data_IF_760455739128
#
_entry.id   IF_760455739128
#
_cell.length_a   1.000
_cell.length_b   1.000
_cell.length_c   1.000
_cell.angle_alpha   90.00
_cell.angle_beta   90.00
_cell.angle_gamma   90.00
#
_symmetry.space_group_name_H-M   'P 1'
#
loop_
_entity.id
_entity.type
_entity.pdbx_description
1 polymer ?
#
# COMPACT_ATOMS: atom_id res chain seq x y z
N UNK A 1 -18.90 22.20 1.94
CA UNK A 1 -18.52 21.07 1.97
C UNK A 1 -17.89 20.89 3.26
N UNK A 2 -18.66 20.13 4.54
CA UNK A 2 -18.07 20.14 6.06
C UNK A 2 -16.54 19.50 6.35
N UNK A 3 -15.71 20.34 6.57
CA UNK A 3 -14.66 20.01 6.78
C UNK A 3 -14.20 18.19 7.34
N UNK A 4 -15.06 17.96 8.14
CA UNK A 4 -14.53 16.92 8.35
C UNK A 4 -14.36 15.55 7.11
N UNK A 5 -14.86 15.95 5.91
CA UNK A 5 -14.85 15.08 4.84
C UNK A 5 -13.53 15.06 4.03
N UNK A 6 -12.65 16.25 4.75
CA UNK A 6 -11.78 16.41 4.07
C UNK A 6 -10.34 16.07 4.48
N UNK A 7 -10.22 15.95 6.15
CA UNK A 7 -9.84 15.76 6.80
C UNK A 7 -10.12 14.06 7.41
N UNK A 8 -11.33 13.42 7.33
CA UNK A 8 -11.59 11.84 7.10
C UNK A 8 -10.15 10.83 6.86
N UNK A 9 -9.85 10.93 5.57
CA UNK A 9 -9.21 10.17 4.81
C UNK A 9 -7.58 10.51 5.59
N UNK A 10 -7.10 11.55 6.35
CA UNK A 10 -6.23 11.36 7.01
C UNK A 10 -5.52 10.76 7.89
N UNK A 11 -6.38 10.07 8.87
CA UNK A 11 -5.95 9.38 9.52
C UNK A 11 -5.59 7.26 8.87
N UNK A 12 -6.61 7.55 8.01
CA UNK A 12 -6.20 6.08 7.28
C UNK A 12 -4.89 6.14 6.65
N UNK A 13 -4.61 7.76 5.42
CA UNK A 13 -3.40 7.76 5.44
C UNK A 13 -2.26 7.39 6.10
N UNK A 14 -2.58 7.95 7.15
CA UNK A 14 -1.20 7.95 8.55
C UNK A 14 -0.80 6.48 8.65
N UNK A 15 -2.07 5.56 9.00
CA UNK A 15 -2.11 4.25 9.80
C UNK A 15 -1.69 3.16 9.00
N UNK A 16 -2.16 3.09 6.99
CA UNK A 16 -2.31 2.00 6.23
C UNK A 16 -1.30 2.63 5.56
N UNK A 17 -0.50 3.51 5.23
CA UNK A 17 0.52 4.21 4.61
C UNK A 17 1.58 3.88 5.13
N UNK A 18 1.43 4.02 6.57
CA UNK A 18 2.51 3.59 7.93
C UNK A 18 2.71 2.44 7.49
N UNK A 19 1.73 1.42 8.09
CA UNK A 19 2.11 0.02 8.00
C UNK A 19 2.56 -0.54 6.81
N UNK A 20 2.18 -0.58 5.71
CA UNK A 20 3.27 -0.61 4.31
C UNK A 20 4.26 0.07 4.03
N UNK A 21 4.27 0.99 4.60
CA UNK A 21 6.29 1.42 4.56
C UNK A 21 7.20 0.77 5.47
N UNK A 22 6.16 0.28 6.66
CA UNK A 22 6.71 -0.55 7.66
C UNK A 22 7.38 -1.97 7.21
N UNK A 23 5.65 -2.64 6.46
CA UNK A 23 5.83 -4.24 5.62
C UNK A 23 6.80 -4.24 4.49
N UNK A 24 6.36 -3.08 3.45
CA UNK A 24 7.77 -3.16 2.47
C UNK A 24 8.92 -3.03 2.78
N UNK A 25 9.18 -1.90 3.99
CA UNK A 25 11.01 -1.73 4.01
C UNK A 25 11.27 -3.28 4.86
N UNK A 26 10.76 -3.47 5.44
CA UNK A 26 11.07 -4.43 5.80
C UNK A 26 11.71 -5.66 5.14
N UNK A 27 10.85 -5.63 3.83
CA UNK A 27 10.97 -6.67 2.84
C UNK A 27 12.16 -6.57 1.59
N UNK A 28 12.42 -5.05 1.80
CA UNK A 28 13.42 -4.49 0.92
C UNK A 28 14.96 -3.93 1.49
N UNK A 29 14.83 -3.83 2.72
CA UNK A 29 15.69 -3.11 3.63
C UNK A 29 16.46 -3.97 4.88
N UNK A 30 15.55 -4.59 5.43
CA UNK A 30 15.95 -5.56 6.20
C UNK A 30 16.95 -6.90 5.71
N UNK A 31 17.50 -7.20 6.13
CA UNK A 31 18.26 -8.48 6.44
C UNK A 31 17.25 -9.78 6.74
N UNK A 32 17.27 -10.95 5.46
CA UNK A 32 16.63 -11.60 5.37
C UNK A 32 15.36 -11.43 5.51
N UNK A 33 14.56 -10.37 5.23
CA UNK A 33 12.92 -9.38 5.14
C UNK A 33 12.75 -10.11 3.42
N UNK A 34 13.84 -10.11 2.33
CA UNK A 34 13.45 -10.56 1.13
C UNK A 34 13.00 -12.01 1.27
N UNK A 35 13.95 -12.70 1.60
CA UNK A 35 14.60 -14.30 1.59
C UNK A 35 12.89 -14.70 2.24
N UNK A 36 11.77 -13.95 3.01
CA UNK A 36 11.14 -14.33 3.98
C UNK A 36 9.83 -13.68 3.06
N UNK A 37 9.57 -12.79 2.45
CA UNK A 37 8.49 -12.83 1.37
C UNK A 37 8.63 -13.48 0.11
N UNK A 38 9.67 -13.77 0.06
CA UNK A 38 9.82 -14.91 -1.21
C UNK A 38 9.77 -16.16 -1.22
N UNK A 39 9.83 -16.67 0.46
CA UNK A 39 9.16 -18.07 0.84
C UNK A 39 7.52 -17.68 0.65
N UNK A 40 7.45 -17.14 1.13
CA UNK A 40 5.79 -16.84 2.28
C UNK A 40 4.95 -16.79 0.22
N UNK A 41 5.48 -15.61 -0.71
CA UNK A 41 5.19 -15.79 -2.27
C UNK A 41 4.67 -17.22 -2.56
N UNK A 42 5.84 -18.14 -2.61
CA UNK A 42 6.21 -19.52 -3.07
C UNK A 42 5.39 -20.76 -2.32
N UNK A 43 5.16 -20.53 -0.77
CA UNK A 43 4.69 -21.22 -0.36
C UNK A 43 2.60 -20.88 -0.80
N UNK A 44 2.38 -19.71 -1.22
CA UNK A 44 0.90 -19.21 -1.87
C UNK A 44 1.18 -19.98 -3.36
N UNK A 45 2.63 -20.54 -3.89
CA UNK A 45 2.03 -21.16 -5.03
C UNK A 45 2.12 -20.27 -6.45
N UNK A 46 2.73 -18.80 -6.16
CA UNK A 46 2.93 -18.25 -7.44
C UNK A 46 4.24 -18.59 -7.61
N UNK A 47 4.40 -18.53 -8.98
CA UNK A 47 5.91 -19.20 -9.94
C UNK A 47 6.91 -17.53 -9.95
N UNK A 48 7.96 -17.97 -10.06
CA UNK A 48 8.63 -16.45 -10.14
C UNK A 48 8.77 -16.08 -8.26
N UNK A 49 8.46 -16.75 -7.61
CA UNK A 49 8.32 -16.22 -6.06
C UNK A 49 9.54 -15.30 -5.44
N UNK A 50 10.17 -15.22 -6.05
CA UNK A 50 11.77 -14.06 -5.91
C UNK A 50 11.93 -12.81 -6.40
N UNK A 51 11.46 -12.83 -7.71
CA UNK A 51 11.00 -11.69 -8.80
C UNK A 51 10.20 -10.83 -7.92
N UNK A 52 8.81 -11.80 -7.68
CA UNK A 52 7.76 -10.98 -7.17
C UNK A 52 7.71 -10.53 -6.06
N UNK A 53 8.55 -11.54 -4.45
CA UNK A 53 9.21 -10.95 -3.44
C UNK A 53 9.51 -9.17 -3.71
N UNK A 54 10.43 -9.11 -4.79
CA UNK A 54 10.63 -7.64 -4.89
C UNK A 54 9.37 -6.71 -5.39
N UNK A 55 8.58 -7.42 -6.32
CA UNK A 55 7.29 -6.21 -6.23
C UNK A 55 6.48 -5.89 -5.37
N UNK A 56 6.21 -7.21 -4.43
CA UNK A 56 5.34 -6.96 -3.06
C UNK A 56 5.99 -5.84 -2.52
N UNK A 57 7.35 -5.95 -2.06
CA UNK A 57 8.24 -4.94 -1.33
C UNK A 57 8.28 -3.83 -1.91
N UNK A 58 8.45 -2.76 -3.18
CA UNK A 58 8.09 -1.82 -3.84
C UNK A 58 7.10 -1.80 -3.67
N UNK A 59 6.08 -2.18 -4.39
CA UNK A 59 4.11 -1.62 -4.08
C UNK A 59 4.29 -1.69 -2.62
N UNK A 60 4.08 -1.78 -1.82
CA UNK A 60 4.41 -1.86 -0.71
C UNK A 60 4.67 -0.65 -0.26
N UNK A 61 6.13 -0.84 0.01
CA UNK A 61 6.94 0.46 0.57
C UNK A 61 6.16 1.84 -0.02
N UNK A 62 6.57 1.95 -1.56
CA UNK A 62 6.39 2.70 -2.55
C UNK A 62 5.23 3.46 -2.86
N UNK A 63 4.02 2.57 -2.64
CA UNK A 63 2.54 3.26 -2.45
C UNK A 63 2.36 3.50 -1.23
N UNK A 64 2.90 2.45 -0.23
CA UNK A 64 2.52 3.21 1.47
C UNK A 64 3.28 4.70 1.58
N UNK A 65 3.88 5.31 0.78
CA UNK A 65 4.29 6.39 0.75
C UNK A 65 3.81 7.16 -0.50
N UNK A 66 2.86 7.01 -1.28
CA UNK A 66 2.05 7.79 -2.39
C UNK A 66 1.19 8.01 -1.10
N UNK A 67 0.63 6.86 -0.64
CA UNK A 67 -0.56 7.35 -0.05
C UNK A 67 -0.42 7.99 1.65
N UNK A 68 0.23 7.71 2.29
CA UNK A 68 0.61 8.63 2.94
C UNK A 68 1.11 10.22 2.46
N UNK A 69 1.98 10.30 1.67
CA UNK A 69 2.23 11.70 1.09
C UNK A 69 0.84 12.43 0.38
N UNK A 70 0.02 11.38 -0.13
CA UNK A 70 -0.65 12.10 -0.86
C UNK A 70 -0.43 12.20 -2.39
N UNK A 71 0.69 11.65 -3.20
CA UNK A 71 1.48 11.68 -4.28
C UNK A 71 0.99 10.61 -5.19
N UNK A 72 0.53 10.37 -6.30
CA UNK A 72 0.79 9.46 -7.23
C UNK A 72 -0.62 8.57 -6.52
N UNK A 73 -1.42 9.19 -5.86
CA UNK A 73 -2.26 8.69 -4.62
C UNK A 73 -3.16 7.65 -5.06
N UNK A 74 -3.67 7.59 -6.36
CA UNK A 74 -5.15 6.62 -6.75
C UNK A 74 -4.00 5.60 -7.66
N UNK A 75 -2.86 5.67 -7.96
CA UNK A 75 -2.29 4.85 -7.95
C UNK A 75 -1.50 3.85 -7.40
N UNK A 76 -1.00 4.54 -6.30
CA UNK A 76 -0.57 4.25 -5.08
C UNK A 76 -1.91 2.99 -4.33
N UNK A 77 -3.28 3.63 -4.09
CA UNK A 77 -3.75 3.04 -3.76
C UNK A 77 -4.39 1.53 -4.39
N UNK A 78 -4.59 1.80 -5.51
CA UNK A 78 -4.91 0.46 -6.44
C UNK A 78 -4.02 -0.24 -6.34
N UNK A 79 -2.90 0.00 -6.68
CA UNK A 79 -1.49 -1.68 -6.88
C UNK A 79 -1.36 -2.08 -5.13
N UNK A 80 -1.68 -1.51 -3.89
CA UNK A 80 -1.75 -1.68 -2.55
C UNK A 80 -3.36 -3.01 -2.28
N UNK A 81 -4.26 -1.99 -3.43
CA UNK A 81 -5.68 -2.68 -3.31
C UNK A 81 -5.59 -4.36 -3.67
N UNK A 82 -4.35 -4.35 -5.06
CA UNK A 82 -4.69 -5.32 -6.01
C UNK A 82 -3.06 -6.35 -5.24
N UNK A 83 -2.17 -5.51 -4.31
CA UNK A 83 -1.14 -6.65 -3.43
C UNK A 83 -2.29 -7.17 -2.21
N UNK A 84 -2.71 -6.70 -1.24
CA UNK A 84 -3.94 -7.16 -0.72
C UNK A 84 -4.80 -8.31 -0.59
N UNK A 85 -5.51 -7.68 -1.91
CA UNK A 85 -6.61 -8.30 -2.94
C UNK A 85 -6.05 -10.00 -3.11
N UNK A 86 -4.62 -9.68 -3.76
CA UNK A 86 -4.14 -11.27 -4.36
C UNK A 86 -3.56 -12.54 -3.02
N UNK A 87 -3.51 -11.24 -1.86
CA UNK A 87 -2.96 -12.43 -0.77
C UNK A 87 -4.28 -12.97 -0.04
N UNK A 88 -5.51 -12.76 -0.43
CA UNK A 88 -6.40 -12.64 0.42
C UNK A 88 -6.68 -13.99 -0.70
N UNK A 89 -6.71 -13.63 -1.70
CA UNK A 89 -7.27 -14.99 -3.17
C UNK A 89 -6.19 -16.12 -3.21
N UNK A 90 -5.28 -15.66 -2.95
CA UNK A 90 -3.59 -16.91 -3.16
C UNK A 90 -3.97 -17.67 -1.58
N UNK A 91 -3.80 -16.95 -0.69
CA UNK A 91 -4.19 -17.66 0.88
C UNK A 91 -5.07 -18.23 0.83
N UNK A 92 -6.90 -17.76 0.48
CA UNK A 92 -7.64 -18.82 0.29
C UNK A 92 -7.82 -19.81 -0.76
N UNK A 93 -7.11 -20.01 -2.00
CA UNK A 93 -6.52 -21.23 -2.98
C UNK A 93 -5.76 -21.75 -2.20
N UNK A 94 -4.70 -21.38 -1.14
CA UNK A 94 -3.99 -22.40 -0.17
C UNK A 94 -4.03 -22.90 0.35
N UNK A 95 -5.57 -22.26 1.24
CA UNK A 95 -5.95 -23.19 2.41
C UNK A 95 -5.46 -22.38 3.72
N UNK A 96 -5.10 -20.90 3.65
CA UNK A 96 -4.22 -20.14 4.42
C UNK A 96 -3.70 -19.82 4.05
N UNK A 97 -3.19 -18.53 5.45
CA UNK A 97 -1.82 -17.47 5.10
C UNK A 97 -0.53 -18.50 5.91
N UNK A 98 0.25 -18.52 4.63
CA UNK A 98 1.59 -19.58 4.99
C UNK A 98 2.30 -18.98 6.45
N UNK A 99 2.86 -19.52 7.49
CA UNK A 99 4.28 -19.09 8.21
C UNK A 99 5.36 -18.28 7.32
N UNK A 100 5.92 -17.65 8.47
CA UNK A 100 6.84 -17.17 8.05
C UNK A 100 8.20 -17.78 8.55
N UNK A 101 9.13 -17.46 7.80
CA UNK A 101 10.90 -18.01 8.09
C UNK A 101 10.94 -17.98 9.84
N UNK A 102 11.39 -18.19 9.99
CA UNK A 102 12.23 -18.29 12.07
C UNK A 102 12.28 -16.62 12.07
N UNK A 103 11.78 -15.88 12.74
CA UNK A 103 11.71 -14.79 13.08
C UNK A 103 11.49 -13.59 11.82
N UNK A 104 11.02 -14.38 10.38
CA UNK A 104 10.73 -13.49 9.55
C UNK A 104 8.64 -12.62 10.15
N UNK A 105 9.35 -11.32 9.26
CA UNK A 105 7.81 -10.84 9.51
C UNK A 105 6.61 -11.41 8.82
N UNK A 106 5.67 -11.48 9.40
CA UNK A 106 3.82 -12.42 8.46
C UNK A 106 3.36 -11.65 7.63
N UNK A 107 2.85 -12.52 7.08
CA UNK A 107 1.65 -11.88 6.20
C UNK A 107 0.68 -11.30 6.69
N UNK A 108 -0.27 -10.67 6.69
CA UNK A 108 -1.37 -10.59 7.27
C UNK A 108 -2.26 -11.52 7.53
N UNK A 109 -2.83 -12.13 8.27
CA UNK A 109 -4.11 -13.06 8.79
C UNK A 109 -5.09 -12.48 7.69
N UNK A 110 -6.18 -13.21 7.17
CA UNK A 110 -7.05 -12.72 7.22
C UNK A 110 -8.23 -12.07 7.63
N UNK A 111 -8.13 -11.80 8.82
CA UNK A 111 -8.97 -10.76 9.15
C UNK A 111 -8.34 -9.63 9.21
N UNK A 112 -7.07 -9.38 9.50
CA UNK A 112 -6.26 -8.16 9.16
C UNK A 112 -5.47 -7.80 7.34
N UNK A 113 -6.23 -8.67 6.61
CA UNK A 113 -5.48 -8.58 5.57
C UNK A 113 -7.36 -7.86 4.60
N UNK A 114 -8.57 -8.11 5.55
CA UNK A 114 -9.72 -7.77 5.16
C UNK A 114 -9.58 -6.10 5.58
N UNK A 115 -9.18 -5.80 6.97
CA UNK A 115 -9.48 -4.73 7.47
C UNK A 115 -8.43 -3.77 6.49
N UNK A 116 -6.91 -4.09 5.70
CA UNK A 116 -6.72 -3.51 5.52
C UNK A 116 -6.81 -2.95 3.68
N UNK A 117 -7.62 -4.02 2.96
CA UNK A 117 -8.15 -3.65 2.12
C UNK A 117 -9.62 -3.25 1.98
N UNK A 118 -10.25 -2.83 3.17
CA UNK A 118 -11.45 -2.13 3.68
C UNK A 118 -11.17 -0.64 3.50
N UNK A 119 -10.12 -0.50 4.56
CA UNK A 119 -9.36 0.89 4.44
C UNK A 119 -8.48 1.41 2.91
N UNK A 120 -7.76 0.65 2.33
CA UNK A 120 -7.14 0.79 1.37
C UNK A 120 -8.72 1.51 0.39
N UNK A 121 -9.60 0.14 -0.03
CA UNK A 121 -10.55 0.61 -0.73
C UNK A 121 -11.47 1.84 -0.31
N UNK A 122 -11.35 2.37 1.13
CA UNK A 122 -12.25 3.74 1.68
C UNK A 122 -11.41 4.35 1.18
N UNK A 123 -10.19 4.47 1.33
CA UNK A 123 -9.11 5.80 0.44
C UNK A 123 -9.26 5.59 -0.53
N UNK A 124 -9.13 4.90 -1.70
CA UNK A 124 -9.62 4.96 -3.60
C UNK A 124 -11.10 5.73 -3.13
N UNK A 125 -11.69 5.41 -2.60
CA UNK A 125 -13.28 5.67 -2.40
C UNK A 125 -13.35 7.95 -2.31
N UNK A 126 -12.54 7.56 -1.05
CA UNK A 126 -12.78 9.36 -0.40
C UNK A 126 -11.69 10.59 -1.34
N UNK A 127 -10.74 9.59 -1.79
CA UNK A 127 -9.77 10.63 -2.41
C UNK A 127 -8.64 10.79 -1.08
N UNK A 128 -7.44 11.59 -1.71
CA UNK A 128 -6.08 11.90 -0.97
C UNK A 128 -6.44 12.79 0.72
N UNK A 129 -7.60 13.56 0.28
CA UNK A 129 -8.18 14.17 1.10
C UNK A 129 -7.14 15.85 1.33
N UNK A 130 -7.08 17.05 2.31
CA UNK A 130 -6.74 18.08 2.26
C UNK A 130 -5.22 18.39 2.18
N UNK A 131 -4.52 17.42 3.08
CA UNK A 131 -3.13 17.41 3.13
C UNK A 131 -2.43 16.08 2.36
N UNK A 132 -3.20 16.26 1.16
CA UNK A 132 -2.42 15.76 -0.29
C UNK A 132 -1.37 16.69 -1.21
N UNK A 133 -0.33 16.25 -1.37
CA UNK A 133 1.10 16.69 -1.71
C UNK A 133 0.63 17.12 -3.03
N UNK A 134 -0.10 15.95 -3.98
CA UNK A 134 -0.55 16.53 -5.24
C UNK A 134 -1.23 17.62 -5.69
N UNK A 135 -1.87 18.05 -4.73
CA UNK A 135 -3.19 18.93 -5.21
C UNK A 135 -2.26 20.38 -5.30
N UNK A 136 -1.11 20.30 -4.09
CA UNK A 136 -0.18 21.90 -4.17
C UNK A 136 0.49 22.08 -5.24
N UNK A 137 1.41 21.04 -5.97
CA UNK A 137 1.94 20.83 -7.17
C UNK A 137 1.44 21.32 -8.35
N UNK A 138 0.28 20.66 -8.17
CA UNK A 138 -0.67 20.89 -9.53
C UNK A 138 -1.42 22.40 -9.91
N UNK A 139 -1.25 23.43 -8.36
CA UNK A 139 -1.61 24.59 -8.31
C UNK A 139 -0.80 25.97 -8.94
N UNK A 140 0.15 25.38 -9.08
CA UNK A 140 1.30 26.26 -9.61
C UNK A 140 1.04 26.54 -10.73
N UNK A 141 0.38 25.07 -11.74
CA UNK A 141 0.75 25.65 -12.99
C UNK A 141 -0.41 26.18 -13.44
N UNK A 142 -1.54 26.82 -12.88
CA UNK A 142 -2.71 27.50 -13.11
C UNK A 142 -2.23 28.46 -13.02
N UNK A 143 -1.27 29.06 -12.08
CA UNK A 143 -1.09 30.80 -11.71
C UNK A 143 0.11 31.21 -12.69
N UNK A 144 0.71 30.65 -13.37
CA UNK A 144 1.58 30.84 -14.85
C UNK A 144 0.71 30.86 -15.97
N UNK A 145 -0.51 30.72 -15.50
CA UNK A 145 -1.16 30.55 -17.45
C UNK A 145 -2.11 31.64 -17.06
N UNK A 146 -2.18 32.13 -15.76
CA UNK A 146 -3.31 34.07 -15.84
C UNK A 146 -2.79 35.37 -15.81
N UNK A 147 -1.43 34.95 -15.75
CA UNK A 147 -0.42 36.28 -15.64
C UNK A 147 -0.17 36.65 -17.08
N UNK A 148 -0.99 35.96 -18.10
CA UNK A 148 -0.82 36.37 -19.89
C UNK A 148 -2.29 36.28 -20.52
N UNK A 149 -3.14 36.27 -19.68
CA UNK A 149 -4.07 37.25 -20.52
C UNK A 149 -4.60 38.57 -20.15
#
# INVERSE_FOLDING_TARGET
MTAWRDWAPLPLRVFLGGGLILHGGIKLFVPGGHANIAHLVGQLGVPFADFLGWVVGVVEFGGGLGILLGVFFRVATVVNALNVGGLLVLGFIAGGIPEPLPGGDPLPEFREALLILAGVLSLLLSGPGRLALDTKLGGHKKLLTSENR
#
